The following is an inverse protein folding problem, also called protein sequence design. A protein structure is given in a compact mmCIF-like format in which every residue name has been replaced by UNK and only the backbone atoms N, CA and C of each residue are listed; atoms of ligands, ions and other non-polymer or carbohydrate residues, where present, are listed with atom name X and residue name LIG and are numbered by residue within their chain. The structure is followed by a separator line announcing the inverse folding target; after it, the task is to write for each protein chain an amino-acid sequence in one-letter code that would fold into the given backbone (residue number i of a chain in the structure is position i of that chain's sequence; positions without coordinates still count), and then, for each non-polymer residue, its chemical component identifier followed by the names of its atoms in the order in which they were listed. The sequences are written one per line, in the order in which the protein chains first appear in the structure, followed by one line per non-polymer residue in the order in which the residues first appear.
data_IF_468955277800
#
_entry.id   IF_468955277800
#
_cell.length_a   1.000
_cell.length_b   1.000
_cell.length_c   1.000
_cell.angle_alpha   90.00
_cell.angle_beta   90.00
_cell.angle_gamma   90.00
#
_symmetry.space_group_name_H-M   'P 1'
#
loop_
_entity.id
_entity.type
_entity.pdbx_description
1 polymer ?
#
# COMPACT_ATOMS: atom_id res chain seq x y z
N UNK A 1 17.72 -43.40 -67.20
CA UNK A 1 17.80 -42.76 -65.76
C UNK A 1 17.27 -42.73 -65.19
N UNK A 2 17.02 -44.13 -64.60
CA UNK A 2 15.91 -44.47 -63.52
C UNK A 2 16.32 -43.69 -61.95
N UNK A 3 16.20 -42.39 -61.49
CA UNK A 3 16.10 -42.43 -59.97
C UNK A 3 15.08 -43.39 -59.52
N UNK A 4 15.83 -44.05 -58.50
CA UNK A 4 15.11 -45.31 -57.64
C UNK A 4 13.95 -44.54 -56.74
N UNK A 5 12.52 -45.63 -57.01
CA UNK A 5 11.59 -44.49 -56.15
C UNK A 5 11.86 -44.46 -54.66
N UNK A 6 12.30 -45.52 -54.18
CA UNK A 6 12.38 -45.14 -52.84
C UNK A 6 13.77 -44.23 -52.09
N UNK A 7 14.48 -43.61 -53.42
CA UNK A 7 15.06 -42.04 -52.82
C UNK A 7 14.00 -41.28 -52.75
N UNK A 8 13.09 -40.83 -53.53
CA UNK A 8 11.98 -40.00 -53.68
C UNK A 8 11.16 -40.14 -52.30
N UNK A 9 10.77 -40.95 -51.98
CA UNK A 9 10.05 -41.59 -50.61
C UNK A 9 10.71 -41.01 -49.61
N UNK A 10 12.08 -41.69 -49.20
CA UNK A 10 12.87 -41.04 -48.13
C UNK A 10 12.93 -39.83 -48.09
N UNK A 11 13.61 -38.90 -48.92
CA UNK A 11 13.30 -37.54 -48.85
C UNK A 11 12.27 -36.80 -48.92
N UNK A 12 11.28 -37.16 -49.25
CA UNK A 12 9.54 -36.57 -48.76
C UNK A 12 9.29 -37.10 -47.31
N UNK A 13 9.43 -38.11 -46.92
CA UNK A 13 9.92 -38.47 -45.52
C UNK A 13 10.73 -37.60 -44.71
N UNK A 14 12.10 -37.42 -45.01
CA UNK A 14 12.80 -36.49 -44.26
C UNK A 14 12.28 -35.27 -44.31
N UNK A 15 11.35 -34.92 -45.41
CA UNK A 15 11.01 -33.45 -45.35
C UNK A 15 10.14 -33.05 -44.85
N UNK A 16 8.48 -34.32 -44.51
CA UNK A 16 7.71 -34.28 -43.70
C UNK A 16 8.15 -34.00 -42.25
N UNK A 17 9.15 -35.02 -42.08
CA UNK A 17 9.66 -34.46 -40.12
C UNK A 17 10.73 -33.63 -40.22
N UNK A 18 11.07 -32.26 -40.91
CA UNK A 18 11.37 -31.68 -41.21
C UNK A 18 10.72 -30.41 -40.83
N UNK A 19 9.59 -30.19 -41.37
CA UNK A 19 8.33 -29.13 -41.79
C UNK A 19 7.66 -29.64 -40.22
N UNK A 20 7.55 -30.93 -40.04
CA UNK A 20 6.98 -31.03 -38.35
C UNK A 20 7.41 -30.67 -37.30
N UNK A 21 8.75 -30.33 -37.30
CA UNK A 21 9.34 -30.00 -36.28
C UNK A 21 9.63 -28.44 -35.91
N UNK A 22 9.70 -27.62 -36.90
CA UNK A 22 9.99 -26.15 -36.98
C UNK A 22 8.77 -25.41 -36.92
N UNK A 23 7.71 -26.07 -36.66
CA UNK A 23 6.42 -24.98 -36.62
C UNK A 23 5.97 -24.75 -35.29
N UNK A 24 5.96 -25.90 -34.06
CA UNK A 24 5.01 -25.99 -33.19
C UNK A 24 5.74 -25.07 -31.78
N UNK A 25 6.71 -24.35 -31.89
CA UNK A 25 6.62 -23.53 -30.26
C UNK A 25 7.51 -22.37 -30.78
N UNK A 26 6.87 -21.41 -31.62
CA UNK A 26 6.68 -19.56 -31.25
C UNK A 26 6.33 -19.88 -30.15
N UNK A 27 7.39 -19.36 -29.20
CA UNK A 27 6.94 -19.42 -27.79
C UNK A 27 6.46 -17.62 -28.28
N UNK A 28 5.23 -17.35 -28.16
CA UNK A 28 4.78 -15.67 -28.45
C UNK A 28 5.40 -14.36 -27.70
N UNK A 29 5.76 -13.58 -28.31
CA UNK A 29 7.06 -12.84 -27.40
C UNK A 29 6.25 -11.72 -26.30
N UNK A 30 7.25 -12.34 -25.01
CA UNK A 30 6.10 -11.21 -24.57
C UNK A 30 5.67 -10.00 -24.65
N UNK A 31 4.45 -10.06 -24.14
CA UNK A 31 3.65 -8.96 -23.86
C UNK A 31 4.45 -7.77 -23.13
N UNK A 32 4.18 -6.53 -23.83
CA UNK A 32 4.44 -5.31 -22.75
C UNK A 32 3.95 -5.51 -20.94
N UNK A 33 3.17 -6.80 -20.87
CA UNK A 33 2.19 -6.97 -19.57
C UNK A 33 3.12 -7.95 -19.14
N UNK A 34 3.70 -8.63 -19.60
CA UNK A 34 4.13 -9.96 -19.17
C UNK A 34 5.93 -9.64 -18.05
N UNK A 35 6.33 -8.59 -18.99
CA UNK A 35 7.52 -8.04 -17.98
C UNK A 35 6.80 -7.22 -16.21
N UNK A 36 5.62 -6.63 -16.02
CA UNK A 36 5.23 -6.08 -15.48
C UNK A 36 4.58 -7.02 -14.11
N UNK A 37 3.92 -7.87 -15.24
CA UNK A 37 3.82 -9.36 -14.69
C UNK A 37 4.16 -9.98 -13.81
N UNK A 38 5.87 -10.56 -14.45
CA UNK A 38 6.64 -11.13 -13.71
C UNK A 38 7.15 -10.67 -12.20
N UNK A 39 7.34 -9.14 -12.87
CA UNK A 39 7.90 -8.11 -11.42
C UNK A 39 6.83 -8.33 -10.57
N UNK A 40 5.19 -7.95 -10.78
CA UNK A 40 4.68 -8.27 -9.52
C UNK A 40 4.12 -9.82 -8.93
N UNK A 41 4.98 -10.42 -9.87
CA UNK A 41 4.92 -11.77 -9.10
C UNK A 41 6.04 -12.30 -7.98
N UNK A 42 6.90 -11.92 -8.93
CA UNK A 42 8.18 -12.30 -8.43
C UNK A 42 8.25 -11.30 -7.15
N UNK A 43 8.30 -10.12 -7.07
CA UNK A 43 7.84 -8.82 -5.96
C UNK A 43 6.42 -9.47 -5.18
N UNK A 44 6.26 -10.41 -4.75
CA UNK A 44 5.32 -10.74 -3.63
C UNK A 44 5.22 -9.39 -2.13
N UNK A 45 6.20 -8.78 -2.55
CA UNK A 45 6.32 -7.76 -1.67
C UNK A 45 5.34 -6.48 -1.68
N UNK A 46 3.62 -6.51 -1.04
CA UNK A 46 2.99 -5.16 -1.39
C UNK A 46 1.41 -5.26 -1.58
N UNK A 47 1.23 -6.58 -1.95
CA UNK A 47 -0.15 -6.86 -1.99
C UNK A 47 -1.15 -7.67 -1.31
N UNK A 48 -0.49 -8.75 -0.44
CA UNK A 48 -1.10 -8.83 0.90
C UNK A 48 -1.22 -8.44 1.82
N UNK A 49 -2.10 -7.97 2.76
CA UNK A 49 -1.92 -7.43 4.30
C UNK A 49 -1.77 -8.29 4.85
N UNK A 50 -0.24 -7.72 5.87
CA UNK A 50 0.13 -8.99 7.18
C UNK A 50 -0.58 -9.81 7.49
N UNK A 51 -0.49 -10.91 8.14
CA UNK A 51 -1.21 -11.82 8.71
C UNK A 51 -1.55 -11.18 10.56
N UNK A 52 -0.25 -10.36 10.67
CA UNK A 52 -0.18 -9.96 11.88
C UNK A 52 0.13 -8.85 11.93
N UNK A 53 -0.61 -8.00 11.10
CA UNK A 53 -0.90 -6.26 10.78
C UNK A 53 -2.25 -6.09 11.97
N UNK A 54 -2.25 -5.24 12.62
CA UNK A 54 -3.82 -4.86 13.81
C UNK A 54 -4.63 -4.73 13.23
N UNK A 55 -5.43 -5.66 13.45
CA UNK A 55 -6.86 -5.01 13.41
C UNK A 55 -7.46 -3.92 13.52
N UNK A 56 -8.21 -2.91 12.27
CA UNK A 56 -8.51 -2.05 12.52
C UNK A 56 -9.21 -1.46 13.62
N UNK A 57 -10.61 -2.24 13.95
CA UNK A 57 -11.60 -1.82 15.22
C UNK A 57 -10.40 -1.64 16.23
N UNK A 58 -9.26 -3.00 16.82
CA UNK A 58 -8.29 -2.08 17.64
C UNK A 58 -7.73 -1.15 18.05
N UNK A 59 -7.68 -0.37 17.13
CA UNK A 59 -6.87 0.70 16.91
C UNK A 59 -7.97 1.95 16.91
N UNK A 60 -9.12 2.07 16.78
CA UNK A 60 -10.21 2.67 17.21
C UNK A 60 -10.19 3.49 18.73
N UNK A 61 -9.63 2.70 19.80
CA UNK A 61 -9.49 3.17 20.90
C UNK A 61 -8.10 3.88 21.26
N UNK A 62 -7.70 4.30 20.13
CA UNK A 62 -6.18 5.51 20.21
C UNK A 62 -6.66 6.20 19.29
N UNK A 63 -7.91 6.71 18.78
CA UNK A 63 -8.40 7.73 17.87
C UNK A 63 -8.88 8.91 19.67
N UNK A 64 -8.85 10.20 19.60
CA UNK A 64 -9.31 11.05 20.03
C UNK A 64 -10.76 10.63 20.44
N UNK A 65 -11.06 11.18 21.70
CA UNK A 65 -12.19 11.08 21.82
C UNK A 65 -13.45 12.08 20.97
N UNK A 66 -14.97 12.13 20.77
CA UNK A 66 -15.44 13.12 20.43
C UNK A 66 -15.82 13.98 21.52
N UNK A 67 -16.09 15.57 21.34
CA UNK A 67 -16.48 16.07 22.61
C UNK A 67 -16.05 18.06 21.68
N UNK A 68 -16.09 18.99 22.80
CA UNK A 68 -15.68 20.07 22.26
C UNK A 68 -16.44 20.42 21.04
N UNK A 69 -17.88 20.29 20.77
CA UNK A 69 -18.68 20.27 19.48
C UNK A 69 -17.64 19.75 18.33
N UNK A 70 -16.84 18.81 18.34
CA UNK A 70 -16.18 18.20 17.32
C UNK A 70 -16.85 16.56 17.11
N UNK A 71 -17.08 16.04 16.25
CA UNK A 71 -17.71 14.52 16.29
C UNK A 71 -16.38 13.50 15.24
N UNK A 72 -16.25 12.36 15.93
CA UNK A 72 -15.39 11.85 15.08
C UNK A 72 -16.32 9.88 14.50
N UNK A 73 -16.14 10.45 13.08
CA UNK A 73 -16.58 9.01 12.46
C UNK A 73 -16.45 8.85 11.50
N UNK A 74 -16.07 6.64 11.82
CA UNK A 74 -15.50 5.92 11.07
C UNK A 74 -15.85 6.16 9.98
N UNK A 75 -14.89 6.01 9.10
CA UNK A 75 -15.08 5.71 7.46
C UNK A 75 -14.77 4.34 6.90
N UNK A 76 -13.78 3.63 7.34
CA UNK A 76 -13.04 2.72 7.30
C UNK A 76 -12.14 2.02 8.26
N UNK A 77 -12.27 0.71 8.61
CA UNK A 77 -11.51 -0.09 9.43
C UNK A 77 -11.46 -1.24 8.38
N UNK A 78 -10.45 -1.87 8.22
CA UNK A 78 -9.69 -3.40 8.20
C UNK A 78 -8.46 -3.45 8.34
N UNK A 79 -8.27 -4.66 8.26
CA UNK A 79 -6.76 -4.76 9.00
C UNK A 79 -5.47 -4.17 8.68
N UNK A 80 -4.90 -3.32 9.54
CA UNK A 80 -3.77 -2.55 9.52
C UNK A 80 -4.32 -1.37 9.36
N UNK A 81 -5.38 -0.66 9.24
CA UNK A 81 -5.92 0.44 9.23
C UNK A 81 -7.01 1.04 9.69
N UNK A 82 -7.72 2.26 10.71
CA UNK A 82 -8.30 3.00 11.13
C UNK A 82 -8.49 4.15 10.59
N UNK A 83 -9.54 4.77 9.97
CA UNK A 83 -9.74 6.00 9.56
C UNK A 83 -11.37 6.78 10.11
N UNK A 84 -11.34 7.81 10.48
CA UNK A 84 -12.15 8.34 11.07
C UNK A 84 -12.60 9.88 10.43
N UNK A 85 -13.56 10.34 9.79
CA UNK A 85 -13.90 12.18 9.45
C UNK A 85 -13.97 12.44 11.02
N UNK A 86 -12.84 13.73 10.75
CA UNK A 86 -13.29 14.76 12.15
C UNK A 86 -14.26 15.55 11.30
N UNK A 87 -15.86 15.81 12.51
CA UNK A 87 -16.45 16.78 11.98
C UNK A 87 -16.86 18.09 13.28
N UNK A 88 -16.91 19.38 13.02
CA UNK A 88 -17.79 20.40 13.74
C UNK A 88 -18.74 21.10 12.92
N UNK A 89 -19.29 21.06 13.60
CA UNK A 89 -20.81 21.95 12.94
C UNK A 89 -21.37 21.23 11.75
N UNK A 90 -21.25 20.12 11.62
CA UNK A 90 -21.68 19.50 10.38
C UNK A 90 -20.57 19.27 9.14
N UNK A 91 -19.60 19.69 9.43
CA UNK A 91 -18.80 20.12 8.28
C UNK A 91 -17.41 19.38 8.41
N UNK A 92 -17.07 18.53 7.71
CA UNK A 92 -15.76 17.37 8.13
C UNK A 92 -14.63 18.45 7.55
N UNK A 93 -13.59 18.76 8.97
CA UNK A 93 -12.50 19.49 8.62
C UNK A 93 -11.55 18.59 8.64
N UNK A 94 -11.03 17.78 8.86
CA UNK A 94 -10.25 16.54 8.74
C UNK A 94 -10.09 15.19 8.73
N UNK A 95 -9.57 14.39 8.39
CA UNK A 95 -9.45 13.27 8.36
C UNK A 95 -8.87 12.13 8.99
N UNK A 96 -8.68 11.37 10.20
CA UNK A 96 -8.01 11.28 11.13
C UNK A 96 -7.74 9.39 10.82
N UNK A 97 -6.34 9.17 10.97
CA UNK A 97 -5.89 7.70 10.29
C UNK A 97 -4.71 7.23 11.25
N UNK A 98 -5.39 5.64 11.75
CA UNK A 98 -3.97 5.31 12.02
C UNK A 98 -3.52 3.98 11.24
N UNK A 99 -2.55 3.46 10.75
CA UNK A 99 -2.21 2.70 9.98
C UNK A 99 -0.65 1.84 10.56
N UNK A 100 -1.13 0.71 10.47
CA UNK A 100 0.39 -0.25 10.88
C UNK A 100 1.05 -0.59 9.38
N UNK A 101 2.24 -0.61 9.56
CA UNK A 101 3.10 0.11 8.74
C UNK A 101 3.92 -1.64 8.08
N UNK A 102 3.34 -3.03 8.62
CA UNK A 102 3.92 -4.12 8.88
C UNK A 102 4.05 -4.45 7.21
N UNK A 103 2.55 -4.22 6.71
CA UNK A 103 3.10 -4.33 5.32
C UNK A 103 3.47 -2.92 4.34
N UNK A 104 3.64 -2.61 4.94
CA UNK A 104 4.34 -0.98 4.16
C UNK A 104 5.68 -0.20 4.48
N UNK A 105 6.26 -1.07 4.80
CA UNK A 105 7.82 -0.69 5.60
C UNK A 105 7.97 0.61 4.82
N UNK A 106 8.15 0.71 3.14
CA UNK A 106 8.82 2.54 2.56
C UNK A 106 7.62 3.61 3.52
N UNK A 107 6.30 3.15 4.16
CA UNK A 107 5.58 3.96 4.38
C UNK A 107 6.36 4.61 5.96
N UNK A 108 6.91 3.73 6.48
CA UNK A 108 7.69 4.00 7.76
C UNK A 108 9.09 4.49 7.45
N UNK A 109 9.82 4.41 6.13
CA UNK A 109 10.90 4.31 5.82
C UNK A 109 10.53 6.44 5.93
N UNK A 110 9.85 6.46 5.16
CA UNK A 110 10.04 8.27 4.81
C UNK A 110 10.22 9.04 6.33
N UNK A 111 10.46 8.44 7.46
CA UNK A 111 10.35 8.97 9.24
C UNK A 111 12.13 8.92 9.25
N UNK A 112 12.29 7.92 9.00
CA UNK A 112 13.77 7.94 9.16
C UNK A 112 15.31 9.22 9.12
N UNK A 113 14.29 9.96 7.90
CA UNK A 113 15.26 11.22 7.82
C UNK A 113 14.65 12.44 8.79
N UNK A 114 13.61 12.46 9.30
CA UNK A 114 12.74 13.12 9.77
C UNK A 114 13.42 13.85 10.89
N UNK A 115 13.89 15.67 11.16
CA UNK A 115 14.17 16.58 12.27
C UNK A 115 13.18 16.67 12.56
N UNK A 116 12.02 16.69 12.56
CA UNK A 116 10.57 17.32 13.11
C UNK A 116 9.96 16.33 14.02
N UNK A 117 9.48 16.39 15.46
CA UNK A 117 9.05 15.76 16.06
C UNK A 117 7.44 16.15 16.57
N UNK A 118 6.38 15.43 16.58
CA UNK A 118 5.18 15.76 17.42
C UNK A 118 4.96 14.66 18.58
N UNK A 119 4.51 15.48 19.84
CA UNK A 119 4.05 14.33 21.08
C UNK A 119 5.71 13.63 21.03
N UNK A 120 6.82 14.29 20.87
CA UNK A 120 8.04 13.02 20.94
C UNK A 120 8.31 12.25 19.70
N UNK A 121 7.24 12.01 18.79
CA UNK A 121 7.71 10.64 17.43
C UNK A 121 8.18 11.61 16.50
N UNK A 122 8.98 11.42 15.05
CA UNK A 122 9.31 11.56 14.50
C UNK A 122 7.89 12.01 13.36
N UNK A 123 7.88 13.29 12.73
CA UNK A 123 7.31 13.96 12.33
C UNK A 123 7.12 14.10 10.63
N UNK A 124 6.47 14.15 9.53
CA UNK A 124 6.75 14.49 8.24
C UNK A 124 5.16 15.54 8.08
N UNK A 125 5.93 16.11 6.99
CA UNK A 125 4.36 16.78 6.42
C UNK A 125 4.63 16.16 4.99
N UNK A 126 3.08 15.89 4.32
CA UNK A 126 2.95 15.59 2.82
C UNK A 126 2.20 16.48 2.12
N UNK A 127 2.50 17.47 1.32
CA UNK A 127 2.03 18.41 0.70
C UNK A 127 1.10 19.55 1.99
N UNK A 128 0.61 20.10 1.18
CA UNK A 128 -0.47 20.94 2.22
C UNK A 128 -1.03 20.58 3.44
N UNK A 129 -1.75 19.38 3.07
CA UNK A 129 -2.77 19.05 3.74
C UNK A 129 -2.29 17.79 4.86
N UNK A 130 -1.46 16.93 4.96
CA UNK A 130 -1.35 16.43 5.60
C UNK A 130 -0.08 16.05 6.27
N UNK A 131 -0.21 15.96 7.79
CA UNK A 131 0.83 15.49 8.70
C UNK A 131 0.84 14.57 9.06
N UNK A 132 2.22 14.07 9.60
CA UNK A 132 2.11 12.55 10.04
C UNK A 132 3.22 12.30 11.28
N UNK A 133 3.04 11.13 11.78
CA UNK A 133 3.84 10.52 13.13
C UNK A 133 4.00 8.99 13.29
N UNK A 134 5.19 8.62 13.08
CA UNK A 134 5.54 7.21 13.25
C UNK A 134 5.65 6.85 14.75
N UNK A 135 5.01 6.30 15.06
CA UNK A 135 4.82 5.72 16.96
C UNK A 135 5.08 4.24 16.41
N UNK A 136 6.73 3.86 16.98
CA UNK A 136 6.24 2.29 16.56
C UNK A 136 6.48 1.96 15.12
N UNK A 137 5.62 0.70 15.25
CA UNK A 137 4.95 0.33 13.60
C UNK A 137 3.65 1.20 12.83
N UNK A 138 3.33 1.78 13.55
CA UNK A 138 1.92 2.53 13.62
C UNK A 138 2.09 4.27 13.17
N UNK A 139 1.82 4.75 11.56
CA UNK A 139 1.64 5.94 11.12
C UNK A 139 0.49 6.39 11.91
N UNK A 140 0.58 7.49 12.51
CA UNK A 140 -0.54 8.51 13.13
C UNK A 140 -0.83 9.75 11.77
N UNK A 141 -1.77 9.77 11.31
CA UNK A 141 -1.83 10.73 10.88
C UNK A 141 -3.05 11.92 10.63
N UNK A 142 -2.93 13.31 10.10
CA UNK A 142 -4.18 13.78 10.28
C UNK A 142 -3.66 14.59 8.65
N UNK A 143 -5.41 14.64 7.69
CA UNK A 143 -5.40 15.24 6.65
C UNK A 143 -6.19 15.96 6.64
N UNK A 144 -6.06 17.49 6.01
CA UNK A 144 -7.32 18.63 6.50
C UNK A 144 -7.91 18.43 5.01
N UNK A 145 -9.35 18.57 5.40
CA UNK A 145 -9.96 18.52 4.40
C UNK A 145 -10.75 19.83 4.18
N UNK A 146 -10.86 21.10 5.44
CA UNK A 146 -10.88 22.20 4.89
C UNK A 146 -9.49 23.03 4.91
N UNK A 147 -9.39 23.89 4.00
CA UNK A 147 -8.40 24.82 4.19
C UNK A 147 -8.22 25.80 5.03
N UNK A 148 -9.01 25.94 6.26
CA UNK A 148 -9.20 26.79 7.47
C UNK A 148 -8.44 25.70 8.41
N UNK A 149 -8.26 24.07 7.92
CA UNK A 149 -7.80 23.36 9.41
C UNK A 149 -6.51 23.25 8.93
N UNK A 150 -5.21 24.14 9.75
CA UNK A 150 -3.91 24.76 9.25
C UNK A 150 -3.19 23.17 9.56
N UNK A 151 -1.37 23.55 9.21
CA UNK A 151 -0.37 22.64 9.74
C UNK A 151 -0.22 22.57 11.28
N UNK A 152 -0.79 23.46 12.13
CA UNK A 152 -1.08 23.47 13.55
C UNK A 152 -1.95 22.69 13.88
N UNK A 153 -3.11 22.77 13.89
CA UNK A 153 -4.21 22.12 14.14
C UNK A 153 -4.20 20.52 13.70
N UNK A 154 -3.64 20.51 12.33
CA UNK A 154 -2.72 18.99 12.77
C UNK A 154 -2.09 18.23 13.51
N UNK A 155 -1.04 19.29 14.29
CA UNK A 155 -0.53 18.73 15.22
C UNK A 155 -0.54 18.31 16.55
N UNK A 156 -1.92 19.09 16.82
CA UNK A 156 -2.70 19.52 18.24
C UNK A 156 -3.55 18.20 18.17
N UNK A 157 -4.09 17.43 17.11
CA UNK A 157 -4.99 16.78 16.64
C UNK A 157 -4.21 15.63 16.90
N UNK A 158 -2.95 15.40 16.46
CA UNK A 158 -1.79 13.91 16.49
C UNK A 158 -1.88 14.05 18.20
N UNK A 159 -1.46 14.70 18.57
CA UNK A 159 -1.44 15.00 20.40
C UNK A 159 -2.38 14.32 20.46
N UNK A 160 -3.26 14.65 20.55
CA UNK A 160 -4.69 14.10 21.48
C UNK A 160 -4.80 12.79 20.81
N UNK A 161 -4.28 11.81 19.82
CA UNK A 161 -3.85 10.41 19.68
C UNK A 161 -2.96 9.84 21.37
N UNK A 162 -3.96 8.79 21.53
CA UNK A 162 -3.29 7.84 22.56
C UNK A 162 -2.06 7.52 22.22
N UNK A 163 -0.84 7.88 21.38
CA UNK A 163 0.47 7.69 21.23
C UNK A 163 1.21 6.83 21.99
N UNK A 164 1.27 7.09 23.29
CA UNK A 164 1.84 6.31 24.50
C UNK A 164 1.25 4.98 24.94
N UNK A 165 -0.34 4.77 24.08
CA UNK A 165 -1.48 3.67 24.05
C UNK A 165 -0.43 2.96 22.91
N UNK A 166 -0.25 3.19 21.97
CA UNK A 166 0.14 2.63 20.45
C UNK A 166 1.99 2.68 20.62
N UNK A 167 2.49 3.04 21.38
CA UNK A 167 4.03 2.39 21.14
C UNK A 167 3.74 1.36 21.86
N UNK A 168 2.88 1.07 22.99
CA UNK A 168 3.04 -0.68 23.81
C UNK A 168 2.30 -1.30 23.07
N UNK A 169 1.71 -0.97 21.37
CA UNK A 169 1.57 -2.38 21.13
C UNK A 169 2.59 -3.09 20.46
N UNK A 170 3.08 -4.44 20.65
CA UNK A 170 3.98 -5.00 19.80
C UNK A 170 3.47 -5.52 18.56
#
# INVERSE_FOLDING_TARGET
MTLPRGRRILAAVLLSVLLLTTTACSTSAPSRFDQVQQESTKKKSGLAVSKDATQGSKLNKFFPPAGDGYQRVYTQEKKGFSEANLKKGGKTLAQLAISDTTSTPNAAAKFASSTKKIGGYPAVELGKTQTSVLVGKYQVKVISKDPSFTASDRADWIEKFNLAGLAKLK
#
